data_IF_813762395771
#
_entry.id   IF_813762395771
#
_cell.length_a   1.000
_cell.length_b   1.000
_cell.length_c   1.000
_cell.angle_alpha   90.00
_cell.angle_beta   90.00
_cell.angle_gamma   90.00
#
_symmetry.space_group_name_H-M   'P 1'
#
loop_
_entity.id
_entity.type
_entity.pdbx_description
1 polymer ?
#
# COMPACT_ATOMS: atom_id res chain seq x y z
N UNK A 1 6.51 -61.72 15.72
CA UNK A 1 6.72 -60.12 15.83
C UNK A 1 5.14 -59.75 15.68
N UNK A 2 5.04 -59.39 16.84
CA UNK A 2 3.30 -58.32 16.74
C UNK A 2 3.92 -57.08 16.31
N UNK A 3 2.68 -57.26 15.21
CA UNK A 3 2.27 -55.93 14.64
C UNK A 3 2.35 -54.72 15.63
N UNK A 4 3.03 -53.36 15.25
CA UNK A 4 2.17 -52.38 16.44
C UNK A 4 0.89 -51.93 15.63
N UNK A 5 -0.02 -52.11 16.64
CA UNK A 5 -1.41 -51.14 16.29
C UNK A 5 -1.31 -49.74 16.92
N UNK A 6 -1.35 -49.27 15.07
CA UNK A 6 -1.81 -47.68 15.39
C UNK A 6 -2.71 -47.42 16.47
N UNK A 7 -2.35 -47.10 17.39
CA UNK A 7 -3.53 -46.16 18.26
C UNK A 7 -4.26 -45.55 17.51
N UNK A 8 -5.31 -45.07 17.34
CA UNK A 8 -5.81 -44.00 16.86
C UNK A 8 -6.48 -43.36 18.02
N UNK A 9 -5.84 -41.86 18.15
CA UNK A 9 -5.89 -40.87 19.06
C UNK A 9 -7.59 -40.79 19.29
N UNK A 10 -8.07 -41.61 20.15
CA UNK A 10 -9.77 -41.71 20.44
C UNK A 10 -9.93 -40.06 20.46
N UNK A 11 -11.05 -39.71 20.12
CA UNK A 11 -11.39 -38.60 20.98
C UNK A 11 -12.07 -38.71 22.01
N UNK A 12 -11.55 -37.98 23.21
CA UNK A 12 -12.02 -37.86 24.56
C UNK A 12 -13.45 -38.03 24.45
N UNK A 13 -14.05 -38.93 25.29
CA UNK A 13 -15.54 -38.67 25.40
C UNK A 13 -15.97 -37.39 26.38
N UNK A 14 -16.07 -36.83 26.15
CA UNK A 14 -16.64 -35.25 26.62
C UNK A 14 -17.16 -34.37 25.73
N UNK A 15 -18.15 -33.68 26.55
CA UNK A 15 -18.99 -32.13 25.66
C UNK A 15 -17.82 -31.51 25.59
N UNK A 16 -17.69 -30.99 24.01
CA UNK A 16 -16.60 -30.38 22.97
C UNK A 16 -16.39 -28.95 24.47
N UNK A 17 -15.57 -28.75 24.51
CA UNK A 17 -15.03 -27.40 25.67
C UNK A 17 -15.69 -26.04 24.90
N UNK A 18 -16.06 -25.36 25.28
CA UNK A 18 -16.54 -23.68 24.52
C UNK A 18 -15.11 -23.45 23.67
N UNK A 19 -13.81 -23.58 24.12
CA UNK A 19 -12.48 -23.10 23.77
C UNK A 19 -12.28 -23.96 22.25
N UNK A 20 -12.57 -25.14 22.02
CA UNK A 20 -12.26 -26.11 21.33
C UNK A 20 -13.37 -25.62 20.37
N UNK A 21 -14.52 -25.93 20.59
CA UNK A 21 -15.58 -25.24 19.90
C UNK A 21 -15.11 -24.10 19.05
N UNK A 22 -14.36 -23.30 19.94
CA UNK A 22 -14.60 -21.74 19.17
C UNK A 22 -13.53 -21.66 17.84
N UNK A 23 -12.43 -22.80 18.34
CA UNK A 23 -11.14 -23.34 17.31
C UNK A 23 -12.10 -23.87 15.90
N UNK A 24 -12.83 -24.90 16.30
CA UNK A 24 -14.23 -25.51 15.03
C UNK A 24 -14.39 -24.73 14.05
N UNK A 25 -14.92 -23.25 14.95
CA UNK A 25 -15.40 -22.40 14.15
C UNK A 25 -14.83 -21.29 13.55
N UNK A 26 -13.65 -21.41 13.87
CA UNK A 26 -12.76 -20.26 13.17
C UNK A 26 -11.82 -21.17 12.09
N UNK A 27 -11.92 -22.38 12.29
CA UNK A 27 -11.11 -23.08 11.05
C UNK A 27 -12.38 -23.53 10.09
N UNK A 28 -13.41 -23.10 10.77
CA UNK A 28 -14.85 -23.99 9.74
C UNK A 28 -14.85 -22.20 8.93
N UNK A 29 -14.85 -20.93 9.39
CA UNK A 29 -14.95 -19.84 8.60
C UNK A 29 -13.53 -19.57 7.86
N UNK A 30 -12.38 -19.88 7.88
CA UNK A 30 -11.02 -19.92 7.21
C UNK A 30 -11.40 -20.70 5.77
N UNK A 31 -12.25 -21.57 6.15
CA UNK A 31 -12.23 -22.89 5.19
C UNK A 31 -13.30 -22.41 4.12
N UNK A 32 -14.21 -21.70 4.65
CA UNK A 32 -15.58 -20.91 3.75
C UNK A 32 -14.64 -20.10 3.38
N UNK A 33 -14.02 -18.88 3.87
CA UNK A 33 -13.23 -18.01 3.20
C UNK A 33 -12.88 -18.13 2.09
N UNK A 34 -11.35 -19.42 1.97
CA UNK A 34 -10.99 -19.46 0.91
C UNK A 34 -11.45 -20.21 0.08
N UNK A 35 -12.51 -21.01 0.41
CA UNK A 35 -13.09 -21.90 -0.99
C UNK A 35 -14.28 -20.91 -1.72
N UNK A 36 -14.54 -19.91 -0.83
CA UNK A 36 -16.07 -18.96 -1.36
C UNK A 36 -15.49 -17.90 -0.91
N UNK A 37 -14.32 -17.43 -1.55
CA UNK A 37 -14.38 -15.68 -1.88
C UNK A 37 -15.45 -14.91 -1.60
N UNK A 38 -15.86 -13.97 -1.26
CA UNK A 38 -16.92 -13.05 -1.51
C UNK A 38 -16.53 -12.30 -2.48
N UNK A 39 -16.90 -11.94 -3.62
CA UNK A 39 -16.47 -10.85 -5.15
C UNK A 39 -16.05 -9.55 -4.26
N UNK A 40 -15.15 -9.25 -4.65
CA UNK A 40 -14.61 -7.60 -5.06
C UNK A 40 -14.75 -7.28 -6.25
N UNK A 41 -15.52 -5.64 -6.16
CA UNK A 41 -15.18 -4.90 -7.37
C UNK A 41 -14.87 -3.61 -6.84
N UNK A 42 -14.02 -2.87 -7.60
CA UNK A 42 -13.13 -1.85 -7.53
C UNK A 42 -14.45 -0.66 -7.33
N UNK A 43 -13.62 0.43 -6.19
CA UNK A 43 -15.05 1.17 -5.87
C UNK A 43 -15.67 0.83 -4.31
N UNK A 44 -15.66 -0.46 -4.25
CA UNK A 44 -16.28 -0.63 -2.32
C UNK A 44 -15.20 -0.34 -1.87
N UNK A 45 -15.88 0.93 -0.62
CA UNK A 45 -14.43 1.11 0.36
C UNK A 45 -14.63 -0.06 1.29
N UNK A 46 -14.43 -0.83 1.09
CA UNK A 46 -14.27 -2.15 1.43
C UNK A 46 -12.99 -2.90 2.22
N UNK A 47 -12.53 -3.38 2.70
CA UNK A 47 -10.89 -3.85 2.76
C UNK A 47 -11.03 -4.80 2.22
N UNK A 48 -10.20 -5.57 1.28
CA UNK A 48 -10.01 -6.62 0.72
C UNK A 48 -9.11 -7.38 0.96
N UNK A 49 -9.15 -8.85 0.86
CA UNK A 49 -7.75 -9.76 1.50
C UNK A 49 -6.91 -9.97 -0.16
N UNK A 50 -5.72 -9.72 0.52
CA UNK A 50 -4.75 -9.74 -0.68
C UNK A 50 -3.47 -10.70 -0.28
N UNK A 51 -3.33 -11.61 -1.30
CA UNK A 51 -2.10 -12.79 -1.52
C UNK A 51 -1.09 -11.92 -1.36
N UNK A 52 -0.25 -11.98 0.09
CA UNK A 52 0.97 -11.60 -0.17
C UNK A 52 2.09 -13.24 0.58
N UNK A 53 2.52 -13.75 -0.57
CA UNK A 53 3.82 -14.71 -0.45
C UNK A 53 2.85 -15.73 0.00
N UNK A 54 2.70 -16.74 0.80
CA UNK A 54 1.76 -18.07 1.39
C UNK A 54 1.03 -17.41 2.33
N UNK A 55 0.86 -16.41 2.43
CA UNK A 55 0.00 -15.55 3.57
C UNK A 55 -1.08 -14.74 2.72
N UNK A 56 -2.47 -14.65 3.65
CA UNK A 56 -3.38 -13.93 2.99
C UNK A 56 -3.59 -12.42 3.97
N UNK A 57 -3.36 -11.64 3.52
CA UNK A 57 -2.98 -9.96 3.93
C UNK A 57 -4.63 -9.15 3.95
N UNK A 58 -4.94 -8.83 5.03
CA UNK A 58 -6.37 -7.63 5.04
C UNK A 58 -5.58 -6.46 4.25
N UNK A 59 -5.93 -5.74 3.35
CA UNK A 59 -5.60 -4.13 3.08
C UNK A 59 -6.92 -3.45 2.72
N UNK A 60 -6.69 -2.02 2.99
CA UNK A 60 -7.43 -1.06 2.73
C UNK A 60 -7.35 -0.37 1.46
N UNK A 61 -8.24 -0.45 0.21
CA UNK A 61 -8.18 0.09 -1.30
C UNK A 61 -7.97 1.67 -0.64
N UNK A 62 -7.03 2.17 -1.57
CA UNK A 62 -6.90 3.92 -1.86
C UNK A 62 -8.53 4.42 -2.32
N UNK A 63 -9.15 5.76 -1.19
CA UNK A 63 -9.49 6.17 -2.08
C UNK A 63 -10.18 6.88 -3.26
N UNK A 64 -10.90 6.43 -4.11
CA UNK A 64 -10.93 6.92 -5.49
C UNK A 64 -9.71 6.48 -6.08
N UNK A 65 -9.27 4.98 -5.85
CA UNK A 65 -8.40 4.58 -7.01
C UNK A 65 -9.22 3.16 -6.66
N UNK A 66 -10.76 3.36 -8.58
CA UNK A 66 -11.38 3.02 -8.70
C UNK A 66 -11.33 1.99 -9.38
N UNK A 67 -10.56 2.12 -10.56
CA UNK A 67 -10.53 1.81 -12.11
C UNK A 67 -9.70 1.11 -12.91
N UNK A 68 -8.54 0.43 -12.43
CA UNK A 68 -7.08 -0.21 -13.02
C UNK A 68 -7.64 -1.11 -12.79
N UNK A 69 -7.91 -2.29 -14.07
CA UNK A 69 -7.67 -3.55 -14.18
C UNK A 69 -7.06 -4.83 -13.65
N UNK A 70 -5.82 -3.69 -13.93
CA UNK A 70 -4.57 -4.69 -13.60
C UNK A 70 -4.09 -4.75 -11.75
N UNK A 71 -3.55 -2.93 -11.42
CA UNK A 71 -2.99 -2.45 -10.41
C UNK A 71 -4.13 -1.55 -9.98
N UNK A 72 -3.99 -1.41 -8.44
CA UNK A 72 -4.82 -0.81 -7.28
C UNK A 72 -3.75 -0.13 -6.40
N UNK A 73 -4.18 0.76 -5.51
CA UNK A 73 -3.53 1.07 -4.64
C UNK A 73 -3.80 0.90 -3.15
N UNK A 74 -3.16 0.06 -2.12
CA UNK A 74 -3.84 -0.40 -1.13
C UNK A 74 -2.42 -0.53 0.25
N UNK A 75 -3.21 -0.46 1.19
CA UNK A 75 -2.64 0.14 2.36
C UNK A 75 -2.96 -1.34 3.23
N UNK A 76 -1.80 -1.69 3.55
CA UNK A 76 -1.73 -3.15 4.73
C UNK A 76 -2.55 -3.12 6.17
N UNK A 77 -3.12 -3.27 6.67
CA UNK A 77 -4.10 -3.22 7.73
C UNK A 77 -3.96 -4.56 8.94
N UNK A 78 -3.43 -4.49 10.19
CA UNK A 78 -3.53 -5.35 11.02
C UNK A 78 -4.99 -5.81 10.79
N UNK A 79 -4.76 -7.41 11.09
CA UNK A 79 -6.31 -8.03 10.69
C UNK A 79 -6.71 -7.93 12.26
N UNK A 80 -6.79 -7.49 13.67
CA UNK A 80 -7.28 -7.33 14.85
C UNK A 80 -7.77 -5.61 15.06
N UNK A 81 -7.30 -4.90 13.78
CA UNK A 81 -7.43 -3.13 14.20
C UNK A 81 -8.52 -2.67 13.02
N UNK A 82 -9.51 -1.84 13.69
CA UNK A 82 -11.04 -1.58 12.88
C UNK A 82 -9.91 -0.51 11.42
N UNK A 83 -9.22 0.04 11.89
CA UNK A 83 -8.60 0.89 10.91
C UNK A 83 -6.97 1.14 10.58
N UNK A 84 -7.29 1.43 9.24
CA UNK A 84 -5.36 1.66 8.79
C UNK A 84 -4.42 2.37 9.52
N UNK A 85 -5.00 3.29 10.01
CA UNK A 85 -4.44 4.17 10.90
C UNK A 85 -4.65 4.16 12.60
N UNK A 86 -3.56 3.63 12.84
CA UNK A 86 -3.07 3.49 14.95
C UNK A 86 -3.64 2.46 15.15
N UNK A 87 -2.74 1.65 15.47
CA UNK A 87 -2.53 0.82 16.60
C UNK A 87 -1.32 0.44 16.89
N UNK A 88 -0.29 0.00 17.98
CA UNK A 88 0.82 -0.12 18.59
C UNK A 88 1.78 -1.04 18.11
N UNK A 89 0.79 -2.08 17.78
CA UNK A 89 0.81 -3.46 17.71
C UNK A 89 1.30 -3.93 15.85
N UNK A 90 0.69 -2.92 15.15
CA UNK A 90 0.21 -3.42 13.77
C UNK A 90 1.45 -2.45 12.63
N UNK A 91 1.91 -0.99 13.74
CA UNK A 91 3.50 -0.39 13.14
C UNK A 91 4.66 -1.19 13.60
N UNK A 92 4.77 -1.98 14.45
CA UNK A 92 5.46 -3.06 14.90
C UNK A 92 6.06 -3.72 14.52
N UNK A 93 4.94 -4.26 13.07
CA UNK A 93 4.68 -5.53 12.77
C UNK A 93 4.80 -5.18 11.17
N UNK A 94 5.14 -3.81 10.88
CA UNK A 94 4.80 -2.94 9.55
C UNK A 94 3.92 -2.61 8.14
N UNK A 95 2.87 -3.43 9.51
CA UNK A 95 1.40 -2.67 8.28
C UNK A 95 1.27 -1.62 8.01
N UNK A 96 1.32 -0.58 8.96
CA UNK A 96 1.16 1.13 8.56
C UNK A 96 2.35 1.98 8.26
N UNK A 97 3.60 1.15 8.22
CA UNK A 97 5.03 2.00 8.25
C UNK A 97 4.79 1.41 5.77
N UNK A 98 4.73 0.77 5.54
CA UNK A 98 4.60 0.62 3.88
C UNK A 98 3.73 1.56 3.46
N UNK A 99 3.44 2.52 4.05
CA UNK A 99 2.14 3.13 2.95
C UNK A 99 1.22 2.53 2.11
N UNK A 100 1.19 3.37 0.95
CA UNK A 100 0.36 2.86 0.02
C UNK A 100 1.34 2.01 -1.26
N UNK A 101 0.71 0.70 -0.93
CA UNK A 101 1.66 -0.43 -2.31
C UNK A 101 0.56 -0.59 -3.53
N UNK A 102 1.69 -1.13 -4.69
CA UNK A 102 1.27 -1.30 -5.84
C UNK A 102 0.34 -3.04 -5.35
N UNK A 103 -0.83 -2.84 -5.84
CA UNK A 103 -1.30 -4.25 -5.53
C UNK A 103 -1.67 -4.70 -7.31
N UNK A 104 -1.83 -5.55 -7.40
CA UNK A 104 -2.24 -6.61 -9.02
C UNK A 104 -3.58 -6.95 -8.33
N UNK A 105 -4.60 -6.30 -9.05
CA UNK A 105 -5.91 -6.97 -8.80
C UNK A 105 -5.74 -8.54 -8.96
N UNK A 106 -4.72 -9.08 -9.80
CA UNK A 106 -4.80 -10.71 -9.75
C UNK A 106 -4.40 -11.77 -7.66
N UNK A 107 -3.69 -10.53 -7.37
CA UNK A 107 -3.77 -11.11 -5.71
C UNK A 107 -4.62 -10.58 -4.80
N UNK A 108 -5.62 -10.12 -5.36
CA UNK A 108 -6.77 -9.96 -4.74
C UNK A 108 -7.75 -11.04 -4.68
N UNK A 109 -8.37 -11.50 -3.21
CA UNK A 109 -9.43 -13.25 -3.07
C UNK A 109 -10.27 -12.50 -3.53
N UNK A 110 -10.96 -11.53 -2.96
CA UNK A 110 -12.48 -11.17 -2.95
C UNK A 110 -12.21 -10.01 -1.34
N UNK A 111 -12.92 -10.07 -0.88
CA UNK A 111 -13.32 -9.03 0.16
C UNK A 111 -12.37 -9.51 1.44
N UNK A 112 -12.09 -8.81 2.31
CA UNK A 112 -11.66 -9.23 3.15
C UNK A 112 -12.69 -9.85 4.57
N UNK A 113 -12.78 -11.19 4.83
CA UNK A 113 -13.66 -11.80 5.78
C UNK A 113 -13.05 -12.05 7.03
N UNK A 114 -13.62 -12.37 8.42
CA UNK A 114 -12.75 -12.49 9.34
C UNK A 114 -12.15 -14.17 9.12
N UNK A 115 -12.44 -14.98 8.54
CA UNK A 115 -12.06 -16.11 8.40
C UNK A 115 -10.36 -16.40 7.61
N UNK A 116 -9.85 -15.26 6.77
CA UNK A 116 -8.51 -15.01 6.73
C UNK A 116 -8.00 -14.87 7.86
N UNK A 117 -7.93 -14.05 9.57
CA UNK A 117 -7.67 -13.46 9.93
C UNK A 117 -6.37 -14.33 10.32
N UNK A 118 -6.44 -15.61 10.66
CA UNK A 118 -5.81 -16.81 11.12
C UNK A 118 -4.81 -17.13 9.55
N UNK A 119 -4.65 -16.90 8.60
CA UNK A 119 -3.60 -16.62 7.50
C UNK A 119 -3.09 -15.63 6.96
N UNK A 120 -2.85 -14.67 8.23
CA UNK A 120 -1.85 -13.13 7.82
C UNK A 120 -0.22 -13.93 9.07
N UNK A 121 0.51 -12.67 8.56
CA UNK A 121 1.76 -13.20 8.97
C UNK A 121 1.78 -12.82 10.40
N UNK A 122 0.48 -11.42 10.77
CA UNK A 122 0.34 -11.17 12.42
C UNK A 122 -0.39 -12.56 13.41
N UNK A 123 -0.85 -13.22 12.64
CA UNK A 123 -1.37 -14.45 13.14
C UNK A 123 -0.22 -16.03 13.61
N UNK A 124 0.54 -15.68 12.45
CA UNK A 124 1.65 -16.44 12.60
C UNK A 124 2.78 -15.48 14.01
N UNK A 125 2.64 -14.86 14.19
CA UNK A 125 3.29 -13.82 15.01
C UNK A 125 4.54 -13.15 14.30
N UNK A 126 4.79 -13.07 12.90
CA UNK A 126 5.57 -12.81 12.04
C UNK A 126 5.71 -10.82 11.85
N UNK A 127 6.39 -10.29 11.47
CA UNK A 127 6.74 -9.25 10.90
C UNK A 127 6.17 -9.19 9.30
N UNK A 128 5.44 -8.78 8.76
CA UNK A 128 5.99 -8.15 7.59
C UNK A 128 6.98 -8.30 7.14
N UNK A 129 7.19 -9.04 5.49
CA UNK A 129 8.51 -9.33 5.00
C UNK A 129 8.94 -7.79 4.49
N UNK A 130 10.29 -7.83 4.36
CA UNK A 130 10.78 -6.13 3.87
C UNK A 130 10.55 -6.71 2.33
N UNK A 131 10.54 -7.36 1.38
CA UNK A 131 9.92 -6.76 0.34
C UNK A 131 8.29 -7.72 0.54
N UNK A 132 7.50 -7.09 0.54
CA UNK A 132 5.69 -7.72 0.29
C UNK A 132 5.33 -8.26 -1.04
N UNK A 133 6.54 -8.09 -1.80
CA UNK A 133 6.47 -8.38 -3.20
C UNK A 133 5.22 -7.41 -3.82
N UNK A 134 4.88 -6.18 -3.31
CA UNK A 134 4.71 -4.86 -3.62
C UNK A 134 5.27 -3.83 -3.79
N UNK A 135 5.60 -3.00 -5.10
CA UNK A 135 6.23 -2.03 -5.00
C UNK A 135 5.41 -0.69 -4.27
N UNK A 136 6.18 0.53 -3.93
CA UNK A 136 5.15 1.19 -3.10
C UNK A 136 4.83 1.98 -4.51
N UNK A 137 3.38 2.58 -4.29
CA UNK A 137 2.37 2.92 -5.18
C UNK A 137 2.64 4.18 -4.64
N UNK A 138 3.97 4.84 -5.72
CA UNK A 138 4.06 6.67 -5.80
C UNK A 138 2.81 7.61 -6.36
N UNK A 139 1.75 8.16 -5.65
CA UNK A 139 1.20 8.84 -6.07
C UNK A 139 1.01 9.99 -6.18
N UNK A 140 2.50 10.61 -5.61
CA UNK A 140 2.88 11.96 -5.46
C UNK A 140 4.07 12.21 -6.64
N UNK A 141 4.42 13.19 -7.14
CA UNK A 141 5.38 13.76 -8.04
C UNK A 141 6.20 14.93 -7.24
N UNK A 142 7.48 14.53 -7.03
CA UNK A 142 8.47 15.61 -6.00
C UNK A 142 9.46 16.62 -6.96
N UNK A 143 9.60 17.17 -7.23
CA UNK A 143 10.54 18.18 -7.83
C UNK A 143 11.12 18.61 -7.11
N UNK A 144 12.46 18.35 -6.87
CA UNK A 144 13.77 18.99 -6.46
C UNK A 144 14.46 19.64 -7.06
N UNK A 145 15.23 20.81 -6.08
CA UNK A 145 16.55 21.07 -6.57
C UNK A 145 17.52 20.46 -5.69
N UNK A 146 18.53 20.37 -6.34
CA UNK A 146 19.85 19.26 -5.66
C UNK A 146 20.97 20.59 -5.75
N UNK A 147 21.80 20.70 -5.33
CA UNK A 147 23.39 21.17 -5.28
C UNK A 147 23.85 20.33 -6.40
N UNK A 148 24.36 21.69 -7.15
CA UNK A 148 25.38 20.41 -8.43
C UNK A 148 26.66 20.04 -8.24
N UNK A 149 27.34 20.29 -6.40
CA UNK A 149 28.01 19.21 -6.11
C UNK A 149 28.34 18.36 -5.50
N UNK A 150 27.10 17.58 -5.90
CA UNK A 150 26.72 16.23 -5.41
C UNK A 150 26.92 16.09 -3.70
N UNK A 151 26.49 17.16 -3.24
CA UNK A 151 26.73 17.45 -1.96
C UNK A 151 24.92 16.94 -1.41
N UNK A 152 24.17 16.40 -0.25
CA UNK A 152 22.93 16.07 -0.18
C UNK A 152 22.46 17.09 0.19
N UNK A 153 22.12 18.50 -0.19
CA UNK A 153 22.57 19.79 0.45
C UNK A 153 21.10 19.38 -0.76
N UNK A 154 19.68 20.13 -0.66
CA UNK A 154 18.53 20.34 -1.59
C UNK A 154 17.37 20.78 -1.14
N UNK A 155 16.37 20.97 -1.83
CA UNK A 155 14.88 21.32 -1.16
C UNK A 155 14.07 20.63 -2.38
N UNK A 156 12.65 20.30 -1.90
CA UNK A 156 11.30 20.14 -2.32
C UNK A 156 11.09 21.91 -3.08
N UNK A 157 10.90 21.77 -4.37
CA UNK A 157 10.59 22.81 -5.02
C UNK A 157 8.88 22.70 -5.33
N UNK A 158 8.66 21.64 -5.85
CA UNK A 158 7.15 21.64 -5.68
C UNK A 158 6.79 19.89 -5.43
N UNK A 159 5.73 20.17 -4.82
CA UNK A 159 5.46 18.45 -4.59
C UNK A 159 3.69 18.90 -5.19
N UNK A 160 3.49 17.89 -5.89
CA UNK A 160 2.29 17.72 -7.06
C UNK A 160 1.47 15.88 -6.78
N UNK A 161 0.37 15.91 -6.36
CA UNK A 161 -0.57 15.10 -6.09
C UNK A 161 -1.26 15.37 -4.55
N UNK A 162 -2.26 14.40 -3.94
CA UNK A 162 -2.09 12.99 -4.41
C UNK A 162 -2.75 12.34 -5.79
N UNK A 163 -2.27 11.93 -6.62
CA UNK A 163 -2.65 11.57 -8.18
C UNK A 163 -3.93 10.25 -7.67
N UNK A 164 -4.77 10.30 -8.09
CA UNK A 164 -6.03 9.67 -7.83
C UNK A 164 -5.75 8.02 -8.69
N UNK A 165 -4.55 8.33 -9.69
CA UNK A 165 -4.17 7.02 -10.51
C UNK A 165 -2.36 7.23 -11.17
N UNK A 166 -2.15 6.03 -10.77
CA UNK A 166 -0.65 6.08 -11.10
C UNK A 166 0.00 6.49 -12.56
N UNK A 167 -1.14 6.41 -13.67
CA UNK A 167 -0.81 6.78 -15.18
C UNK A 167 -0.79 8.40 -14.90
N UNK A 168 -1.59 8.56 -14.14
CA UNK A 168 -1.55 10.28 -14.06
C UNK A 168 -0.45 10.69 -13.76
N UNK A 169 -0.20 10.08 -12.45
CA UNK A 169 1.36 10.83 -12.00
C UNK A 169 2.65 10.57 -12.72
N UNK A 170 2.46 9.06 -13.79
CA UNK A 170 3.01 8.90 -14.62
C UNK A 170 3.43 9.97 -16.19
N UNK A 171 2.26 10.23 -16.33
CA UNK A 171 1.92 11.31 -17.50
C UNK A 171 2.31 12.92 -17.23
N UNK A 172 1.83 13.16 -15.73
CA UNK A 172 2.67 14.28 -15.75
C UNK A 172 4.40 14.09 -15.01
N UNK A 173 4.70 13.18 -14.73
CA UNK A 173 6.29 13.26 -14.60
C UNK A 173 7.10 13.15 -16.06
N UNK A 174 6.23 12.87 -17.27
CA UNK A 174 6.57 12.61 -18.44
C UNK A 174 6.54 13.39 -18.53
N UNK A 175 5.72 14.46 -18.81
CA UNK A 175 5.36 16.06 -19.18
C UNK A 175 6.42 16.68 -18.76
N UNK A 176 6.90 16.77 -17.33
CA UNK A 176 7.81 17.69 -16.43
C UNK A 176 9.06 17.19 -16.95
N UNK A 177 9.43 15.81 -17.07
CA UNK A 177 10.92 15.12 -17.59
C UNK A 177 10.91 16.12 -18.85
N UNK A 178 10.20 16.00 -19.78
CA UNK A 178 10.46 16.91 -21.25
C UNK A 178 10.68 18.44 -21.15
N UNK A 179 9.94 18.86 -20.17
CA UNK A 179 9.61 20.55 -19.87
C UNK A 179 11.34 20.90 -19.13
N UNK A 180 11.83 19.73 -17.99
CA UNK A 180 12.98 19.81 -17.80
C UNK A 180 14.06 19.88 -18.33
N UNK A 181 13.80 19.12 -19.62
CA UNK A 181 14.94 18.41 -20.62
C UNK A 181 15.89 19.90 -20.99
N UNK A 182 17.38 19.97 -20.85
CA UNK A 182 18.10 20.99 -21.36
C UNK A 182 18.16 22.58 -20.54
N UNK A 183 17.42 22.34 -19.31
CA UNK A 183 17.03 22.99 -18.22
C UNK A 183 17.15 22.87 -16.92
N UNK A 184 17.41 21.55 -16.72
CA UNK A 184 17.88 21.11 -15.44
C UNK A 184 18.51 22.12 -14.83
N UNK A 185 19.91 22.85 -15.33
CA UNK A 185 20.20 23.38 -14.77
C UNK A 185 20.41 24.97 -14.70
N UNK A 186 19.09 25.44 -15.55
CA UNK A 186 18.97 26.65 -15.45
C UNK A 186 17.85 26.98 -14.81
N UNK A 187 17.53 26.71 -14.65
CA UNK A 187 15.78 26.96 -14.03
C UNK A 187 16.13 27.58 -12.72
N UNK A 188 17.24 27.25 -11.85
CA UNK A 188 17.12 27.71 -10.09
C UNK A 188 18.86 27.84 -10.22
N UNK A 189 19.62 29.29 -10.34
CA UNK A 189 21.17 29.03 -9.83
C UNK A 189 21.83 27.71 -8.88
N UNK A 190 22.65 27.57 -9.39
CA UNK A 190 23.62 26.49 -8.44
C UNK A 190 22.98 25.28 -8.52
N UNK A 191 21.41 25.01 -8.13
CA UNK A 191 20.68 23.92 -8.36
C UNK A 191 21.35 22.89 -10.05
N UNK A 192 21.04 21.56 -10.11
CA UNK A 192 19.94 20.55 -10.67
C UNK A 192 18.27 20.46 -10.61
N UNK A 193 17.57 20.85 -11.27
CA UNK A 193 16.34 20.29 -11.19
C UNK A 193 15.55 18.96 -11.60
N UNK A 194 15.01 18.18 -10.68
CA UNK A 194 14.82 16.76 -11.28
C UNK A 194 13.34 16.63 -10.40
N UNK A 195 12.91 15.80 -11.43
CA UNK A 195 11.39 14.90 -11.02
C UNK A 195 11.67 13.53 -10.46
N UNK A 196 11.00 13.55 -9.17
CA UNK A 196 10.91 11.98 -8.97
C UNK A 196 9.87 11.62 -8.02
N UNK A 197 9.16 10.24 -8.63
CA UNK A 197 8.58 9.95 -7.56
C UNK A 197 8.18 9.79 -6.37
N UNK A 198 7.41 10.29 -5.40
CA UNK A 198 7.53 10.26 -3.75
C UNK A 198 6.43 9.30 -3.30
N UNK A 199 6.08 9.27 -1.83
CA UNK A 199 5.16 8.38 -1.00
C UNK A 199 4.65 9.65 -1.23
N UNK A 200 3.27 9.26 -0.91
CA UNK A 200 2.27 10.50 -0.24
C UNK A 200 1.48 10.12 1.30
N UNK A 201 1.72 10.52 2.53
CA UNK A 201 1.21 10.82 3.56
C UNK A 201 -0.03 11.87 3.62
N UNK A 202 -0.85 11.23 4.30
CA UNK A 202 -2.03 12.06 4.24
C UNK A 202 -1.95 13.02 5.24
N UNK A 203 -1.11 12.82 6.05
CA UNK A 203 -0.32 14.05 6.94
C UNK A 203 -0.12 14.95 6.80
N UNK A 204 0.34 15.04 5.02
CA UNK A 204 1.37 15.76 4.29
C UNK A 204 0.32 16.45 3.00
N UNK A 205 -0.91 15.99 3.45
CA UNK A 205 -1.73 16.47 2.09
C UNK A 205 -1.46 18.62 1.74
N UNK A 206 -1.47 19.14 2.70
CA UNK A 206 -1.69 20.32 2.64
C UNK A 206 -0.12 20.68 1.61
N UNK A 207 1.11 20.07 2.21
CA UNK A 207 2.18 20.71 1.32
C UNK A 207 1.88 20.28 -0.26
N UNK A 208 0.96 19.54 -0.57
CA UNK A 208 1.08 18.54 -1.94
C UNK A 208 -0.06 20.02 -2.81
N UNK A 209 0.23 20.24 -4.04
CA UNK A 209 -0.96 21.16 -4.95
C UNK A 209 -1.49 20.05 -6.22
N UNK A 210 -2.83 20.25 -6.01
CA UNK A 210 -3.78 19.20 -6.74
C UNK A 210 -3.41 19.09 -7.99
N UNK A 211 -2.49 18.15 -8.80
CA UNK A 211 -2.92 18.19 -9.85
C UNK A 211 -3.73 17.71 -10.86
N UNK A 212 -4.88 18.16 -10.37
CA UNK A 212 -6.09 17.97 -11.27
C UNK A 212 -6.91 19.27 -11.00
N UNK A 213 -6.50 20.93 -10.49
CA UNK A 213 -7.10 22.00 -10.44
C UNK A 213 -5.82 23.24 -11.96
N UNK A 214 -4.79 22.95 -12.09
CA UNK A 214 -4.25 23.25 -12.77
C UNK A 214 -2.94 22.76 -13.17
N UNK A 215 -2.49 23.23 -14.58
CA UNK A 215 -1.26 22.39 -15.57
C UNK A 215 -0.20 22.24 -14.84
N UNK A 216 0.18 21.07 -14.92
CA UNK A 216 1.08 20.42 -13.97
C UNK A 216 2.77 21.04 -14.59
N UNK A 217 2.90 21.44 -15.95
CA UNK A 217 4.26 22.50 -15.75
C UNK A 217 4.01 23.66 -15.57
N UNK A 218 2.52 24.46 -15.86
CA UNK A 218 2.68 25.75 -15.12
C UNK A 218 2.69 25.71 -13.76
N UNK A 219 2.09 24.92 -13.09
CA UNK A 219 2.49 24.85 -11.73
C UNK A 219 4.28 24.80 -10.75
N UNK A 220 5.11 23.89 -12.19
CA UNK A 220 6.64 24.23 -11.94
C UNK A 220 7.40 25.23 -12.35
N UNK A 221 6.51 26.00 -13.15
CA UNK A 221 6.87 27.34 -13.79
C UNK A 221 6.52 28.52 -12.69
N UNK A 222 5.65 28.63 -11.80
CA UNK A 222 5.19 29.19 -10.97
C UNK A 222 6.63 29.26 -9.74
N UNK A 223 6.34 27.82 -9.07
CA UNK A 223 7.25 27.29 -8.04
C UNK A 223 8.48 27.93 -8.55
N UNK A 224 9.16 27.82 -9.73
CA UNK A 224 10.17 28.24 -9.91
C UNK A 224 10.85 29.73 -9.97
N UNK A 225 9.59 30.12 -10.40
CA UNK A 225 9.55 31.57 -10.14
C UNK A 225 9.70 32.30 -9.07
N UNK A 226 8.63 31.78 -7.86
CA UNK A 226 8.71 31.99 -6.23
C UNK A 226 10.07 31.81 -5.88
N UNK A 227 10.90 30.46 -6.36
CA UNK A 227 12.25 30.10 -5.62
C UNK A 227 13.29 30.83 -6.24
N UNK A 228 12.86 31.92 -7.27
CA UNK A 228 14.20 32.80 -7.88
C UNK A 228 13.79 33.99 -7.36
N UNK A 229 12.89 34.85 -6.57
CA UNK A 229 12.30 35.99 -6.06
C UNK A 229 13.59 36.44 -4.50
#
# INVERSE_FOLDING_TARGET
MKRPTFRRCGTAPGAISPEDQAVVDQVRAMLTAVRNPQPWTPGSAQDIAVRVGPFIERAHTRPGDDHGPDLIAVALVHPDTPHAAGYLHGRRLGYTERGWLRCETSAILGFWQPGYAILTHAAANLPLPDDVGMELAHYALCIEARKRDDSLDGYTLLRLGPYTQTRHAQRDYDRITAALDGRETTLVPEFRVSARFGPFDVSDHQLFADPYEADAVALLEAAVAGASA
#
